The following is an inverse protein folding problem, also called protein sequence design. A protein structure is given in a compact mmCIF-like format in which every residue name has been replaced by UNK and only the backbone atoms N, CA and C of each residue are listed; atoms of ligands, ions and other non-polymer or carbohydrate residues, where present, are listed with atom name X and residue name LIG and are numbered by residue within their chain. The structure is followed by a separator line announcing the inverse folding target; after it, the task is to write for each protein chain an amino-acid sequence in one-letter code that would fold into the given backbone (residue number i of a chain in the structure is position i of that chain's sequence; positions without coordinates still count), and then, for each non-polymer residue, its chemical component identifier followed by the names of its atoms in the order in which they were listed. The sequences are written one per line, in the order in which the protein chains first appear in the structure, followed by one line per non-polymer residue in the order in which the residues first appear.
data_IF_225599616471
#
_entry.id   IF_225599616471
#
_cell.length_a   1.000
_cell.length_b   1.000
_cell.length_c   1.000
_cell.angle_alpha   90.00
_cell.angle_beta   90.00
_cell.angle_gamma   90.00
#
_symmetry.space_group_name_H-M   'P 1'
#
loop_
_entity.id
_entity.type
_entity.pdbx_description
1 polymer ?
#
# COMPACT_ATOMS: atom_id res chain seq x y z
N UNK A 1 15.28 -7.78 -29.11
CA UNK A 1 14.72 -8.70 -27.79
C UNK A 1 13.43 -8.14 -27.56
N UNK A 2 12.69 -9.40 -27.64
CA UNK A 2 11.08 -9.38 -27.37
C UNK A 2 10.35 -8.84 -26.16
N UNK A 3 9.08 -8.13 -26.62
CA UNK A 3 8.77 -7.52 -24.85
C UNK A 3 8.42 -8.75 -23.93
N UNK A 4 8.20 -9.75 -24.75
CA UNK A 4 7.94 -11.01 -23.39
C UNK A 4 9.34 -11.49 -22.78
N UNK A 5 10.35 -11.05 -23.69
CA UNK A 5 11.69 -11.20 -22.83
C UNK A 5 12.43 -10.27 -21.98
N UNK A 6 11.82 -9.16 -22.21
CA UNK A 6 12.61 -8.27 -21.17
C UNK A 6 11.48 -8.41 -20.09
N UNK A 7 10.40 -8.35 -19.76
CA UNK A 7 9.31 -8.96 -18.71
C UNK A 7 9.65 -9.82 -17.56
N UNK A 8 9.97 -11.31 -18.75
CA UNK A 8 11.02 -12.33 -18.20
C UNK A 8 11.93 -11.99 -17.69
N UNK A 9 13.25 -11.34 -18.16
CA UNK A 9 14.63 -11.65 -17.37
C UNK A 9 14.42 -10.27 -16.66
N UNK A 10 13.57 -8.88 -16.89
CA UNK A 10 13.42 -8.08 -15.87
C UNK A 10 13.13 -8.63 -14.13
N UNK A 11 11.91 -9.84 -14.21
CA UNK A 11 11.46 -10.45 -13.46
C UNK A 11 12.43 -11.72 -13.02
N UNK A 12 13.03 -11.88 -13.72
CA UNK A 12 14.48 -12.71 -13.04
C UNK A 12 15.56 -12.00 -12.46
N UNK A 13 15.90 -10.52 -12.99
CA UNK A 13 16.89 -9.79 -11.89
C UNK A 13 16.11 -8.96 -10.56
N UNK A 14 14.67 -8.85 -10.86
CA UNK A 14 14.21 -8.52 -9.43
C UNK A 14 13.77 -9.51 -9.05
N UNK A 15 13.87 -10.62 -8.40
CA UNK A 15 14.00 -11.96 -7.85
C UNK A 15 15.50 -12.21 -7.49
N UNK A 16 16.58 -12.06 -8.32
CA UNK A 16 17.62 -12.27 -7.66
C UNK A 16 18.02 -11.16 -6.82
N UNK A 17 18.00 -9.37 -7.22
CA UNK A 17 18.18 -8.61 -6.60
C UNK A 17 17.08 -8.34 -5.01
N UNK A 18 16.49 -8.97 -5.16
CA UNK A 18 15.44 -9.20 -3.79
C UNK A 18 16.48 -10.12 -3.20
N UNK A 19 16.50 -11.52 -3.49
CA UNK A 19 16.84 -12.17 -2.47
C UNK A 19 18.22 -11.90 -1.91
N UNK A 20 19.33 -10.69 -2.65
CA UNK A 20 20.16 -10.40 -2.41
C UNK A 20 19.93 -9.40 -1.18
N UNK A 21 18.90 -8.81 -1.17
CA UNK A 21 18.72 -7.79 -0.05
C UNK A 21 18.02 -8.02 0.98
N UNK A 22 17.03 -9.23 0.86
CA UNK A 22 16.52 -10.17 2.18
C UNK A 22 17.68 -10.81 2.95
N UNK A 23 19.06 -11.20 2.28
CA UNK A 23 19.65 -11.92 2.59
C UNK A 23 20.31 -10.86 3.69
N UNK A 24 21.16 -9.78 3.11
CA UNK A 24 21.06 -8.37 4.03
C UNK A 24 20.19 -8.35 4.92
N UNK A 25 19.12 -8.03 4.76
CA UNK A 25 18.08 -7.30 5.66
C UNK A 25 17.85 -8.74 6.83
N UNK A 26 17.83 -9.76 6.64
CA UNK A 26 17.75 -11.11 7.75
C UNK A 26 19.27 -11.31 8.55
N UNK A 27 20.37 -10.98 7.91
CA UNK A 27 21.69 -10.23 8.72
C UNK A 27 21.87 -9.61 9.68
N UNK A 28 21.05 -8.34 9.08
CA UNK A 28 21.19 -7.43 9.97
C UNK A 28 19.70 -7.79 11.18
N UNK A 29 18.15 -8.08 11.13
CA UNK A 29 17.90 -8.46 12.12
C UNK A 29 18.49 -9.71 12.95
N UNK A 30 19.13 -10.32 12.26
CA UNK A 30 19.62 -11.14 13.52
C UNK A 30 20.91 -10.80 14.09
N UNK A 31 21.79 -9.87 13.99
CA UNK A 31 23.00 -8.86 14.68
C UNK A 31 22.26 -7.91 15.34
N UNK A 32 20.94 -7.67 15.12
CA UNK A 32 20.19 -6.41 15.76
C UNK A 32 19.17 -7.20 16.89
N UNK A 33 19.06 -8.25 16.93
CA UNK A 33 18.07 -9.17 17.67
C UNK A 33 17.67 -8.95 19.07
N UNK A 34 18.82 -8.68 19.69
CA UNK A 34 18.47 -8.23 21.31
C UNK A 34 17.65 -6.42 21.46
N UNK A 35 18.04 -5.85 20.13
CA UNK A 35 17.37 -4.34 19.96
C UNK A 35 16.57 -4.46 19.57
N UNK A 36 16.08 -5.55 18.32
CA UNK A 36 14.77 -5.67 17.74
C UNK A 36 13.79 -6.21 18.33
N UNK A 37 14.03 -7.32 19.72
CA UNK A 37 12.92 -7.83 20.29
C UNK A 37 12.15 -6.98 21.44
N UNK A 38 13.19 -5.94 21.69
CA UNK A 38 12.27 -4.87 22.58
C UNK A 38 11.16 -4.17 22.29
N UNK A 39 11.29 -3.93 20.99
CA UNK A 39 10.40 -3.07 20.16
C UNK A 39 8.87 -3.87 19.84
N UNK A 40 8.15 -2.36 20.05
CA UNK A 40 7.01 -3.41 18.89
C UNK A 40 7.04 -3.65 17.85
N UNK A 41 6.23 -4.24 17.20
CA UNK A 41 5.79 -4.59 15.67
C UNK A 41 6.32 -2.94 14.77
N UNK A 42 5.32 -1.84 15.28
CA UNK A 42 5.49 -0.77 14.52
C UNK A 42 6.83 -0.44 14.41
N UNK A 43 7.79 -0.34 15.46
CA UNK A 43 8.52 0.56 15.92
C UNK A 43 10.25 -0.10 15.66
N UNK A 44 10.00 -1.60 15.94
CA UNK A 44 10.95 -3.03 14.43
C UNK A 44 10.76 -2.57 13.60
N UNK A 45 9.83 -2.05 13.14
CA UNK A 45 9.74 -1.79 11.27
C UNK A 45 9.98 -0.22 11.09
N UNK A 46 10.11 0.27 12.01
CA UNK A 46 11.02 1.79 12.02
C UNK A 46 12.49 1.37 11.97
N UNK A 47 12.84 1.02 12.70
CA UNK A 47 14.45 0.80 13.50
C UNK A 47 14.84 -0.52 11.76
N UNK A 48 14.48 -1.17 11.90
CA UNK A 48 14.67 -1.89 10.66
C UNK A 48 14.79 -1.07 9.37
N UNK A 49 13.67 -0.32 9.21
CA UNK A 49 13.64 0.58 7.23
C UNK A 49 14.68 1.91 7.70
N UNK A 50 15.45 1.74 8.92
CA UNK A 50 16.91 2.71 9.29
C UNK A 50 18.00 1.88 8.43
N UNK A 51 18.06 0.90 8.25
CA UNK A 51 18.78 0.29 7.21
C UNK A 51 18.58 0.22 5.53
N UNK A 52 19.56 0.97 5.15
CA UNK A 52 19.48 1.22 3.82
C UNK A 52 18.62 0.18 2.56
N UNK A 53 19.31 -1.31 3.01
CA UNK A 53 18.96 -2.14 2.37
C UNK A 53 17.13 -2.42 2.21
N UNK A 54 17.00 -2.66 3.58
CA UNK A 54 15.56 -2.71 3.67
C UNK A 54 14.64 -1.79 3.38
N UNK A 55 14.89 -0.15 3.55
CA UNK A 55 14.45 1.18 2.98
C UNK A 55 14.04 0.70 1.30
N UNK A 56 15.24 0.30 0.53
CA UNK A 56 15.05 0.14 -0.78
C UNK A 56 14.19 -1.03 -1.41
N UNK A 57 14.66 -2.32 -0.24
CA UNK A 57 12.96 -3.43 -0.26
C UNK A 57 11.87 -2.99 -0.13
N UNK A 58 11.91 -2.02 0.85
CA UNK A 58 10.46 -1.69 1.61
C UNK A 58 9.92 -0.77 0.04
N UNK A 59 10.69 -0.32 -0.44
CA UNK A 59 10.05 0.56 -1.53
C UNK A 59 9.68 -0.50 -2.70
N UNK A 60 9.92 -1.47 -3.18
CA UNK A 60 9.70 -2.18 -4.63
C UNK A 60 8.66 -3.46 -4.02
N UNK A 61 8.97 -3.71 -2.94
CA UNK A 61 8.21 -5.25 -2.10
C UNK A 61 7.61 -4.90 -0.77
N UNK A 62 6.73 -4.16 -0.59
CA UNK A 62 6.17 -3.35 0.91
C UNK A 62 5.74 -4.61 1.69
N UNK A 63 5.07 -5.54 0.81
CA UNK A 63 4.19 -6.51 1.75
C UNK A 63 4.67 -7.27 1.61
N UNK A 64 6.24 -7.96 0.74
CA UNK A 64 7.36 -8.93 1.36
C UNK A 64 7.87 -8.49 2.69
N UNK A 65 8.38 -7.40 2.96
CA UNK A 65 8.86 -6.17 3.69
C UNK A 65 7.88 -6.63 4.95
N UNK A 66 7.28 -6.17 4.84
CA UNK A 66 6.03 -6.69 6.06
C UNK A 66 5.97 -7.65 7.06
N UNK A 67 6.06 -8.94 6.06
CA UNK A 67 5.97 -10.08 6.58
C UNK A 67 7.42 -10.69 6.69
N UNK A 68 8.25 -10.15 6.44
CA UNK A 68 9.96 -10.25 7.24
C UNK A 68 10.22 -9.73 8.39
N UNK A 69 9.77 -8.50 8.00
CA UNK A 69 10.25 -7.33 9.33
C UNK A 69 9.08 -7.64 10.42
N UNK A 70 8.05 -7.76 10.30
CA UNK A 70 7.07 -8.14 11.64
C UNK A 70 7.18 -9.99 12.09
N UNK A 71 7.08 -10.33 11.06
CA UNK A 71 6.76 -11.79 11.51
C UNK A 71 7.75 -12.28 11.30
N UNK A 72 8.87 -12.23 11.23
CA UNK A 72 10.43 -12.76 10.51
C UNK A 72 10.00 -14.12 9.15
N UNK A 73 9.25 -13.98 8.48
CA UNK A 73 8.60 -14.61 7.69
C UNK A 73 9.21 -14.47 6.03
N UNK A 74 9.65 -15.22 5.68
CA UNK A 74 10.23 -15.15 4.16
C UNK A 74 10.50 -16.77 3.63
N UNK A 75 9.64 -16.61 2.61
CA UNK A 75 10.09 -17.80 1.54
C UNK A 75 10.47 -17.61 0.17
N UNK A 76 12.19 -18.25 -0.43
CA UNK A 76 12.38 -17.76 -1.86
C UNK A 76 11.67 -18.25 -2.62
N UNK A 77 11.14 -18.99 -2.45
CA UNK A 77 10.26 -20.15 -3.38
C UNK A 77 8.67 -18.80 -3.77
N UNK A 78 8.35 -18.90 -2.53
CA UNK A 78 7.08 -17.75 -2.62
C UNK A 78 7.59 -16.39 -2.79
N UNK A 79 8.65 -15.46 -2.61
CA UNK A 79 8.69 -14.33 -3.23
C UNK A 79 9.21 -14.63 -5.01
N UNK A 80 9.84 -15.32 -5.09
CA UNK A 80 10.01 -15.74 -6.69
C UNK A 80 9.17 -15.84 -7.33
N UNK A 81 7.61 -16.78 -6.97
CA UNK A 81 6.35 -17.04 -7.72
C UNK A 81 5.57 -15.23 -7.73
N UNK A 82 5.72 -14.48 -6.41
CA UNK A 82 5.28 -13.36 -6.65
C UNK A 82 5.81 -12.16 -7.02
N UNK A 83 6.99 -12.13 -7.77
CA UNK A 83 7.81 -11.28 -8.71
C UNK A 83 7.53 -11.92 -9.82
N UNK A 84 7.52 -12.76 -10.02
CA UNK A 84 7.26 -13.44 -11.43
C UNK A 84 5.56 -13.14 -11.87
N UNK A 85 4.56 -13.71 -10.89
CA UNK A 85 3.50 -12.76 -11.30
C UNK A 85 2.98 -11.20 -11.38
N UNK A 86 3.37 -10.52 -10.64
CA UNK A 86 3.36 -8.99 -10.58
C UNK A 86 3.80 -8.82 -11.58
N UNK A 87 5.55 -8.85 -12.09
CA UNK A 87 6.01 -8.11 -12.67
C UNK A 87 6.71 -8.73 -13.62
N UNK A 88 6.43 -10.17 -14.00
CA UNK A 88 6.80 -11.09 -15.42
C UNK A 88 5.97 -10.94 -16.79
N UNK A 89 4.63 -10.17 -16.71
CA UNK A 89 4.28 -9.90 -17.93
C UNK A 89 3.77 -8.42 -18.02
N UNK A 90 3.29 -7.60 -18.96
CA UNK A 90 3.02 -6.52 -19.35
C UNK A 90 1.41 -6.55 -18.70
N UNK A 91 0.91 -5.42 -18.21
CA UNK A 91 -0.47 -4.66 -18.04
C UNK A 91 -0.71 -4.54 -19.16
N UNK A 92 -1.97 -4.87 -19.42
CA UNK A 92 -3.32 -4.59 -20.99
C UNK A 92 -3.48 -2.87 -20.66
N UNK A 93 -3.39 -2.26 -21.64
CA UNK A 93 -3.65 -0.96 -22.09
C UNK A 93 -4.93 -0.26 -20.91
N UNK A 94 -5.98 -1.23 -21.07
CA UNK A 94 -7.27 -1.09 -20.17
C UNK A 94 -6.68 -0.75 -18.93
N UNK A 95 -5.73 -1.50 -18.40
CA UNK A 95 -5.51 -2.08 -16.86
C UNK A 95 -4.74 -1.22 -16.24
N UNK A 96 -3.42 -0.79 -17.31
CA UNK A 96 -2.61 0.88 -17.13
C UNK A 96 -3.56 2.04 -16.71
N UNK A 97 -4.46 2.00 -17.88
CA UNK A 97 -5.35 3.14 -17.57
C UNK A 97 -5.89 3.54 -16.66
N UNK A 98 -6.35 2.70 -16.01
CA UNK A 98 -7.51 2.47 -14.73
C UNK A 98 -6.68 2.69 -13.41
N UNK A 99 -5.55 1.91 -13.52
CA UNK A 99 -4.67 2.32 -12.55
C UNK A 99 -4.09 3.51 -12.60
N UNK A 100 -3.95 4.61 -13.37
CA UNK A 100 -3.26 6.00 -13.72
C UNK A 100 -4.66 6.96 -12.97
N UNK A 101 -5.76 6.42 -14.03
CA UNK A 101 -6.66 7.52 -13.47
C UNK A 101 -8.02 7.10 -12.39
N UNK A 102 -7.43 6.05 -11.72
CA UNK A 102 -8.34 5.81 -10.83
C UNK A 102 -7.85 5.15 -9.47
N UNK A 103 -7.97 5.82 -8.05
CA UNK A 103 -7.42 5.48 -7.28
C UNK A 103 -7.88 4.73 -6.02
N UNK A 104 -8.82 4.19 -6.26
CA UNK A 104 -9.71 3.50 -5.56
C UNK A 104 -9.01 2.23 -6.11
N UNK A 105 -9.21 1.79 -7.33
CA UNK A 105 -8.71 0.81 -8.61
C UNK A 105 -7.76 0.71 -8.27
N UNK A 106 -6.35 1.59 -8.13
CA UNK A 106 -5.08 1.26 -7.93
C UNK A 106 -5.28 1.00 -6.61
N UNK A 107 -6.09 1.17 -5.41
CA UNK A 107 -5.84 0.25 -4.36
C UNK A 107 -6.44 -0.63 -4.00
N UNK A 108 -7.14 -1.68 -4.69
CA UNK A 108 -8.23 -2.79 -4.53
C UNK A 108 -7.02 -3.93 -5.33
N UNK A 109 -5.85 -3.28 -6.79
CA UNK A 109 -4.75 -3.97 -7.22
C UNK A 109 -3.79 -4.19 -6.23
N UNK A 110 -3.70 -3.41 -5.33
CA UNK A 110 -2.21 -3.18 -4.67
C UNK A 110 -3.13 -4.57 -3.38
N UNK A 111 -4.15 -4.33 -2.89
CA UNK A 111 -4.52 -5.81 -2.13
C UNK A 111 -4.37 -6.34 -2.98
N UNK A 112 -4.74 -6.80 -3.76
CA UNK A 112 -4.50 -8.40 -4.87
C UNK A 112 -3.40 -8.44 -4.82
N UNK A 113 -1.93 -7.95 -5.00
CA UNK A 113 -1.02 -8.30 -4.96
C UNK A 113 -0.25 -8.63 -3.14
N UNK A 114 -0.84 -8.24 -2.59
CA UNK A 114 -1.08 -7.97 -0.96
C UNK A 114 -1.16 -9.78 -0.41
N UNK A 115 -2.64 -9.75 -1.06
CA UNK A 115 -3.09 -11.15 -1.17
C UNK A 115 -2.70 -12.39 -1.27
N UNK A 116 -1.89 -12.35 -2.79
CA UNK A 116 -1.06 -12.92 -3.61
C UNK A 116 -0.14 -13.17 -3.18
N UNK A 117 1.02 -12.51 -2.73
CA UNK A 117 2.18 -12.97 -1.72
C UNK A 117 1.74 -14.18 -0.71
N UNK A 118 0.92 -13.42 0.07
CA UNK A 118 0.42 -14.63 1.68
C UNK A 118 -0.33 -15.99 0.37
N UNK A 119 -0.62 -15.94 -0.43
CA UNK A 119 -1.27 -17.49 -0.98
C UNK A 119 -0.17 -18.09 -1.23
N UNK A 120 0.74 -17.62 -1.78
CA UNK A 120 2.42 -18.07 -2.10
C UNK A 120 3.14 -19.11 -1.08
N UNK A 121 3.08 -17.73 0.05
CA UNK A 121 3.44 -18.69 1.27
C UNK A 121 3.27 -19.48 1.80
N UNK A 122 1.69 -19.44 1.80
CA UNK A 122 0.94 -20.32 2.07
C UNK A 122 1.03 -21.98 1.23
N UNK A 123 1.35 -21.98 0.24
CA UNK A 123 1.52 -22.51 -1.01
C UNK A 123 2.71 -23.39 -0.47
N UNK A 124 3.93 -22.28 -0.10
CA UNK A 124 5.32 -23.35 -0.10
C UNK A 124 5.47 -23.36 1.24
N UNK A 125 4.97 -23.39 2.18
CA UNK A 125 4.45 -23.72 4.08
C UNK A 125 4.20 -24.92 3.92
N UNK A 126 2.95 -25.07 3.34
CA UNK A 126 1.66 -25.96 3.86
C UNK A 126 1.32 -26.92 2.73
N UNK A 127 1.91 -28.00 1.93
CA UNK A 127 1.91 -28.63 1.00
C UNK A 127 1.03 -29.91 1.04
N UNK A 128 0.11 -29.76 2.08
CA UNK A 128 -0.31 -30.63 2.41
C UNK A 128 -1.96 -29.95 2.39
N UNK A 129 -2.19 -28.69 2.20
CA UNK A 129 -3.17 -27.75 2.29
C UNK A 129 -3.55 -28.14 1.00
N UNK A 130 -5.33 -28.06 0.54
CA UNK A 130 -6.37 -27.86 -0.25
C UNK A 130 -5.83 -26.63 -0.90
N UNK A 131 -5.61 -26.77 -2.37
CA UNK A 131 -5.22 -25.62 -3.45
C UNK A 131 -6.47 -24.93 -3.33
N UNK A 132 -7.63 -25.46 -3.30
CA UNK A 132 -9.47 -24.66 -2.97
C UNK A 132 -9.61 -23.99 -1.97
N UNK A 133 -9.06 -24.29 -0.60
CA UNK A 133 -9.13 -23.66 0.11
C UNK A 133 -7.57 -22.59 0.45
N UNK A 134 -6.93 -22.44 0.03
CA UNK A 134 -6.04 -21.24 -0.37
C UNK A 134 -6.52 -20.26 -0.99
N UNK A 135 -7.12 -20.60 -2.32
CA UNK A 135 -8.03 -19.99 -2.98
C UNK A 135 -8.87 -18.97 -2.47
N UNK A 136 -9.72 -19.79 -1.67
CA UNK A 136 -10.89 -19.18 -1.09
C UNK A 136 -10.20 -18.07 -0.01
N UNK A 137 -9.22 -18.42 0.86
CA UNK A 137 -8.33 -17.64 1.73
C UNK A 137 -8.01 -15.81 0.83
N UNK A 138 -7.35 -16.85 -0.37
CA UNK A 138 -7.06 -15.62 -0.66
C UNK A 138 -8.16 -14.85 -1.06
N UNK A 139 -9.38 -15.20 -2.34
CA UNK A 139 -10.48 -14.43 -2.20
C UNK A 139 -11.28 -13.82 -1.30
N UNK A 140 -11.40 -14.30 -0.11
CA UNK A 140 -11.58 -13.51 1.16
C UNK A 140 -10.66 -12.40 1.79
N UNK A 141 -9.31 -12.60 1.37
CA UNK A 141 -8.57 -11.84 2.10
C UNK A 141 -8.58 -10.46 1.10
N UNK A 142 -8.61 -10.71 -0.09
CA UNK A 142 -8.96 -9.76 -1.21
C UNK A 142 -10.07 -8.93 -0.89
N UNK A 143 -11.00 -9.62 -0.76
CA UNK A 143 -12.54 -8.59 -0.50
C UNK A 143 -12.74 -8.01 0.80
N UNK A 144 -12.00 -8.88 1.65
CA UNK A 144 -11.97 -8.07 3.11
C UNK A 144 -11.11 -6.23 2.93
N UNK A 145 -10.19 -6.39 2.19
CA UNK A 145 -9.02 -5.70 2.15
C UNK A 145 -9.63 -4.67 0.75
N UNK A 146 -10.29 -4.84 0.37
CA UNK A 146 -11.49 -3.81 -0.68
C UNK A 146 -12.50 -3.19 0.35
N UNK A 147 -13.21 -3.86 0.96
CA UNK A 147 -14.09 -3.38 1.62
C UNK A 147 -13.88 -2.18 2.65
N UNK A 148 -12.21 -2.56 3.38
CA UNK A 148 -11.80 -1.49 4.04
C UNK A 148 -10.93 -0.50 3.39
N UNK A 149 -10.60 -0.63 2.26
CA UNK A 149 -10.41 0.14 1.16
C UNK A 149 -11.56 1.62 0.88
N UNK A 150 -12.28 0.53 0.83
CA UNK A 150 -13.68 1.51 0.17
C UNK A 150 -14.11 2.57 1.07
N UNK A 151 -14.25 1.81 3.02
CA UNK A 151 -14.70 2.59 3.73
C UNK A 151 -13.83 4.03 3.72
N UNK A 152 -12.63 3.48 3.58
CA UNK A 152 -11.54 4.43 4.25
C UNK A 152 -11.41 5.51 3.14
N UNK A 153 -11.38 5.10 1.91
CA UNK A 153 -11.80 6.44 0.31
C UNK A 153 -13.25 6.89 0.54
N UNK A 154 -14.49 6.44 1.35
CA UNK A 154 -15.55 6.96 1.28
C UNK A 154 -15.56 8.15 2.62
N UNK A 155 -14.44 7.46 3.69
CA UNK A 155 -14.55 8.22 4.72
C UNK A 155 -13.69 10.01 4.70
N UNK A 156 -12.86 9.28 3.68
CA UNK A 156 -11.54 10.79 2.96
C UNK A 156 -12.50 11.85 2.10
N UNK A 157 -13.53 11.01 1.26
CA UNK A 157 -14.29 12.15 0.57
C UNK A 157 -15.44 12.36 1.18
N UNK A 158 -15.89 12.25 2.56
CA UNK A 158 -16.98 13.20 3.37
C UNK A 158 -16.00 13.62 3.56
N UNK A 159 -15.05 13.62 4.71
CA UNK A 159 -14.38 14.53 4.75
C UNK A 159 -14.14 16.04 4.46
N UNK A 160 -13.98 15.12 2.91
CA UNK A 160 -13.20 17.08 1.85
C UNK A 160 -14.25 17.63 1.60
N UNK A 161 -15.86 16.79 1.68
CA UNK A 161 -17.07 17.64 1.20
C UNK A 161 -17.15 18.17 2.29
N UNK A 162 -17.37 17.93 3.55
CA UNK A 162 -17.77 18.71 4.93
C UNK A 162 -16.64 19.78 5.34
N UNK A 163 -15.73 19.69 4.53
CA UNK A 163 -14.43 21.21 4.83
C UNK A 163 -14.31 22.15 3.86
N UNK A 164 -15.05 21.23 2.77
CA UNK A 164 -15.61 22.69 1.55
C UNK A 164 -16.90 23.31 1.72
N UNK A 165 -17.83 22.24 2.36
CA UNK A 165 -19.02 23.32 3.32
C UNK A 165 -19.03 24.27 4.08
N UNK A 166 -18.17 23.97 5.17
CA UNK A 166 -17.62 24.25 6.48
C UNK A 166 -17.03 25.85 5.56
N UNK A 167 -15.87 25.66 4.79
CA UNK A 167 -15.43 26.80 4.29
C UNK A 167 -16.59 27.90 3.20
N UNK A 168 -16.91 27.15 2.79
CA UNK A 168 -18.82 27.78 1.78
C UNK A 168 -19.31 28.82 2.99
N UNK A 169 -19.91 28.07 4.25
CA UNK A 169 -20.14 29.04 5.27
C UNK A 169 -19.84 29.94 6.09
N UNK A 170 -18.40 29.58 6.27
CA UNK A 170 -17.39 30.39 7.02
C UNK A 170 -17.25 32.04 6.24
N UNK A 171 -17.19 31.82 4.71
CA UNK A 171 -17.02 32.51 3.78
C UNK A 171 -18.25 33.79 3.49
N UNK A 172 -19.67 32.71 3.17
CA UNK A 172 -20.98 33.90 3.64
C UNK A 172 -21.25 34.80 4.51
N UNK A 173 -20.85 33.77 5.98
CA UNK A 173 -21.13 34.59 7.16
C UNK A 173 -20.18 35.79 7.23
N UNK A 174 -18.70 35.61 6.77
CA UNK A 174 -18.07 36.86 6.95
C UNK A 174 -18.42 37.58 6.11
N UNK A 175 -19.16 37.54 4.88
CA UNK A 175 -19.91 38.68 4.09
C UNK A 175 -21.15 39.19 4.33
N UNK A 176 -22.05 38.23 5.02
CA UNK A 176 -22.84 38.96 5.73
C UNK A 176 -22.37 39.70 7.17
N UNK A 177 -21.39 40.17 7.85
CA UNK A 177 -20.98 40.43 8.46
C UNK A 177 -20.74 42.16 7.87
N UNK A 178 -19.37 41.87 6.90
CA UNK A 178 -19.12 42.94 6.04
C UNK A 178 -20.48 43.86 5.95
N UNK A 179 -21.27 43.18 5.16
CA UNK A 179 -22.45 43.72 4.91
C UNK A 179 -23.63 44.43 5.82
N UNK A 180 -23.55 43.58 7.03
CA UNK A 180 -24.28 44.51 8.17
C UNK A 180 -23.06 45.73 8.61
N UNK A 181 -21.54 45.28 8.43
CA UNK A 181 -20.94 46.62 9.29
C UNK A 181 -21.06 47.73 8.30
N UNK A 182 -21.35 47.66 6.53
CA UNK A 182 -21.23 48.64 6.19
C UNK A 182 -22.56 49.09 6.29
N UNK A 183 -23.32 48.82 6.35
CA UNK A 183 -25.16 48.62 6.45
C UNK A 183 -24.92 50.08 7.67
N UNK A 184 -24.26 49.63 9.11
CA UNK A 184 -24.28 50.59 9.84
C UNK A 184 -23.28 51.27 9.59
N UNK A 185 -22.24 51.81 9.14
CA UNK A 185 -21.26 52.72 9.02
C UNK A 185 -21.83 53.69 7.64
N UNK A 186 -22.70 53.35 6.68
CA UNK A 186 -23.16 53.74 6.03
C UNK A 186 -24.43 54.69 5.72
N UNK A 187 -25.59 53.73 6.49
CA UNK A 187 -26.75 53.97 6.67
C UNK A 187 -27.45 54.82 8.12
N UNK A 188 -26.38 55.23 8.84
CA UNK A 188 -26.50 56.08 10.06
C UNK A 188 -25.76 57.88 9.60
N UNK A 189 -25.48 57.90 8.20
CA UNK A 189 -25.06 59.50 7.30
C UNK A 189 -26.29 59.88 6.78
N UNK A 190 -27.35 58.97 6.74
CA UNK A 190 -28.64 60.22 6.79
C UNK A 190 -29.77 60.33 7.43
N UNK A 191 -29.84 60.50 8.57
CA UNK A 191 -30.48 61.03 9.73
C UNK A 191 -30.06 62.44 10.16
#
# INVERSE_FOLDING_TARGET
MSTKDFYKEGAKRMTAEGLEAVSKIMAFMKTSESKLAQLDSVDRKKAILEFEPAAMFNQVHPIVFQYLATENIFNKKAFGRYVRAVYGKPKDAETQTKLRGNRRYLYHHKNEQCALYYKYLLIETNPLVQLSAIQKMYDDMVKELNKNTDQMLDSYEQAEKDAQAQEHVLTSDKKKDLLELMAKKYGSNQS
#
